data_IF_241510694531
#
_entry.id   IF_241510694531
#
_cell.length_a   1.000
_cell.length_b   1.000
_cell.length_c   1.000
_cell.angle_alpha   90.00
_cell.angle_beta   90.00
_cell.angle_gamma   90.00
#
_symmetry.space_group_name_H-M   'P 1'
#
loop_
_entity.id
_entity.type
_entity.pdbx_description
1 polymer ?
#
# COMPACT_ATOMS: atom_id res chain seq x y z
N UNK A 1 17.57 1.50 5.15
CA UNK A 1 18.35 0.74 4.52
C UNK A 1 17.49 0.30 3.40
N UNK A 2 18.59 0.82 2.07
CA UNK A 2 17.54 0.39 0.76
C UNK A 2 17.62 -0.86 0.48
N UNK A 3 17.93 -2.24 1.46
CA UNK A 3 18.49 -3.48 1.05
C UNK A 3 17.13 -4.08 1.81
N UNK A 4 16.69 -3.34 2.66
CA UNK A 4 15.63 -4.30 3.51
C UNK A 4 14.38 -3.71 3.05
N UNK A 5 14.06 -2.43 2.76
CA UNK A 5 12.85 -1.74 2.31
C UNK A 5 12.60 -0.92 1.14
N UNK A 6 11.96 -1.45 0.42
CA UNK A 6 11.28 -1.35 -1.13
C UNK A 6 11.09 0.41 -1.35
N UNK A 7 10.68 1.21 0.10
CA UNK A 7 10.93 2.64 -0.42
C UNK A 7 11.60 3.33 0.39
N UNK A 8 12.77 4.76 -0.39
CA UNK A 8 13.56 5.44 0.41
C UNK A 8 12.78 5.59 1.68
N UNK A 9 11.73 6.00 1.69
CA UNK A 9 11.00 6.76 2.64
C UNK A 9 9.81 5.82 3.22
N UNK A 10 10.21 4.43 4.08
CA UNK A 10 9.16 3.71 4.32
C UNK A 10 8.66 3.76 5.35
N UNK A 11 7.14 3.65 5.72
CA UNK A 11 6.90 3.88 6.81
C UNK A 11 7.21 2.53 7.71
N UNK A 12 7.90 2.43 8.49
CA UNK A 12 7.96 1.17 9.64
C UNK A 12 7.30 1.06 11.17
N UNK A 13 6.53 -0.11 11.43
CA UNK A 13 6.43 -0.25 13.30
C UNK A 13 7.51 -0.79 13.60
N UNK A 14 7.78 -0.73 14.91
CA UNK A 14 8.69 -1.84 15.72
C UNK A 14 8.12 -2.65 16.45
N UNK A 15 8.14 -3.92 16.75
CA UNK A 15 7.57 -4.82 17.84
C UNK A 15 8.92 -4.57 18.80
N UNK A 16 8.63 -4.99 20.50
CA UNK A 16 9.51 -4.90 21.35
C UNK A 16 9.20 -4.87 22.88
N UNK A 17 10.19 -5.02 23.29
CA UNK A 17 10.10 -4.77 25.22
C UNK A 17 10.95 -3.20 25.41
N UNK A 18 10.03 -2.83 26.75
CA UNK A 18 10.35 -1.68 26.89
C UNK A 18 11.34 -2.54 28.34
N UNK A 19 12.41 -1.78 28.62
CA UNK A 19 13.23 -1.65 29.78
C UNK A 19 13.22 -0.43 30.59
N UNK A 20 12.55 -0.67 31.50
CA UNK A 20 11.72 0.78 32.41
C UNK A 20 13.37 0.94 33.03
N UNK A 21 13.92 0.31 33.71
CA UNK A 21 15.41 0.29 34.46
C UNK A 21 15.87 1.76 33.77
N UNK A 22 16.62 0.97 32.45
CA UNK A 22 17.43 1.65 31.35
C UNK A 22 17.21 2.52 30.49
N UNK A 23 15.77 2.36 30.90
CA UNK A 23 14.46 3.42 29.97
C UNK A 23 15.03 3.33 28.78
N UNK A 24 15.31 2.21 27.82
CA UNK A 24 15.25 1.79 26.52
C UNK A 24 13.86 0.72 26.00
N UNK A 25 14.12 1.27 24.91
CA UNK A 25 12.61 0.00 23.79
C UNK A 25 14.24 -0.42 22.93
N UNK A 26 13.67 -2.24 23.53
CA UNK A 26 14.86 -3.23 22.95
C UNK A 26 13.59 -3.72 21.81
N UNK A 27 14.35 -3.14 20.51
CA UNK A 27 13.41 -3.33 19.53
C UNK A 27 13.43 -5.36 19.42
N UNK A 28 12.35 -6.45 18.70
CA UNK A 28 12.85 -7.31 18.48
C UNK A 28 12.49 -7.50 16.96
N UNK A 29 11.50 -6.89 16.53
CA UNK A 29 11.31 -6.94 15.07
C UNK A 29 11.19 -5.50 14.18
N UNK A 30 11.37 -5.04 13.07
CA UNK A 30 10.97 -4.18 12.44
C UNK A 30 10.24 -4.42 10.67
N UNK A 31 8.86 -3.90 10.63
CA UNK A 31 8.34 -4.18 9.16
C UNK A 31 7.81 -2.79 8.51
N UNK A 32 7.70 -3.18 7.18
CA UNK A 32 7.01 -2.31 6.47
C UNK A 32 5.09 -2.10 6.74
N UNK A 33 4.82 -0.93 7.23
CA UNK A 33 3.59 -1.03 7.45
C UNK A 33 2.69 -0.99 6.32
N UNK A 34 3.12 -0.65 5.40
CA UNK A 34 2.43 -0.89 4.18
C UNK A 34 3.42 -1.00 2.62
N UNK A 35 3.37 -2.12 1.83
CA UNK A 35 4.45 -2.55 1.18
C UNK A 35 3.96 -1.56 -0.38
N UNK A 36 3.31 -1.18 -0.40
CA UNK A 36 2.98 -0.14 -1.53
C UNK A 36 4.12 1.22 -2.19
N UNK A 37 3.87 1.57 -3.02
CA UNK A 37 4.36 2.92 -3.45
C UNK A 37 4.04 4.06 -2.59
N UNK A 38 3.18 4.18 -2.05
CA UNK A 38 2.53 5.30 -1.64
C UNK A 38 1.71 5.74 -0.36
N UNK A 39 2.99 5.20 0.84
CA UNK A 39 2.44 5.22 2.00
C UNK A 39 3.70 6.10 2.68
N UNK A 40 2.54 7.08 3.52
CA UNK A 40 4.21 8.03 4.48
C UNK A 40 3.67 8.30 5.36
N UNK A 41 4.54 8.64 6.23
CA UNK A 41 3.99 9.69 7.97
C UNK A 41 2.61 9.29 8.30
N UNK A 42 1.86 7.95 8.68
CA UNK A 42 1.11 7.09 9.23
C UNK A 42 0.45 8.28 10.56
N UNK A 43 -0.54 8.33 10.67
CA UNK A 43 -1.08 9.53 12.42
C UNK A 43 -2.32 8.38 12.85
N UNK A 44 -2.34 8.33 14.35
CA UNK A 44 -3.41 7.14 14.61
C UNK A 44 -4.22 8.05 15.92
N UNK A 45 -5.23 7.62 15.67
CA UNK A 45 -5.94 8.15 17.25
C UNK A 45 -6.77 6.91 17.45
N UNK A 46 -7.26 7.26 19.20
CA UNK A 46 -8.28 6.18 19.24
C UNK A 46 -10.35 6.68 19.04
N UNK A 47 -10.36 6.01 18.38
CA UNK A 47 -12.33 6.82 18.57
C UNK A 47 -13.12 6.44 19.61
N UNK A 48 -14.09 7.00 19.79
CA UNK A 48 -15.28 6.91 20.90
C UNK A 48 -15.71 5.35 20.88
N UNK A 49 -15.38 4.88 19.74
CA UNK A 49 -15.36 3.08 20.40
C UNK A 49 -13.83 2.26 20.93
N UNK A 50 -13.29 2.70 21.19
CA UNK A 50 -11.93 2.52 21.48
C UNK A 50 -11.17 1.89 20.47
N UNK A 51 -11.28 1.92 19.35
CA UNK A 51 -10.48 1.51 18.12
C UNK A 51 -9.21 2.48 17.86
N UNK A 52 -8.31 1.85 17.59
CA UNK A 52 -7.12 3.06 17.33
C UNK A 52 -7.15 2.67 15.94
N UNK A 53 -7.78 4.10 15.09
CA UNK A 53 -7.56 4.02 13.64
C UNK A 53 -6.33 4.91 12.86
N UNK A 54 -5.37 4.39 12.36
CA UNK A 54 -4.75 5.03 11.37
C UNK A 54 -4.99 5.56 9.60
N UNK A 55 -4.56 6.50 9.78
CA UNK A 55 -4.77 7.65 8.54
C UNK A 55 -3.31 7.64 8.02
N UNK A 56 -2.61 7.64 6.38
CA UNK A 56 -1.38 8.22 6.03
C UNK A 56 -1.67 8.75 4.97
N UNK A 57 -0.57 9.50 4.14
CA UNK A 57 -0.13 10.45 3.35
C UNK A 57 -0.28 9.12 2.22
N UNK A 58 -1.21 9.48 1.08
CA UNK A 58 -0.54 8.41 -0.09
C UNK A 58 0.35 9.18 -0.95
N UNK A 59 1.25 9.86 -0.42
CA UNK A 59 2.53 10.19 -1.35
C UNK A 59 3.93 9.62 -0.43
N UNK A 60 4.82 10.01 -0.85
CA UNK A 60 6.17 10.27 -0.61
C UNK A 60 6.83 11.44 -0.90
N UNK A 61 7.85 11.49 -0.36
CA UNK A 61 8.72 13.01 -0.79
C UNK A 61 9.48 12.58 -2.32
N UNK A 62 10.00 13.59 -2.39
CA UNK A 62 10.87 13.56 -3.79
C UNK A 62 10.11 12.84 -5.09
N UNK A 63 8.54 12.73 -5.30
CA UNK A 63 7.95 12.17 -6.56
C UNK A 63 6.68 13.18 -6.81
N UNK A 64 7.09 12.96 -8.55
CA UNK A 64 5.74 13.82 -8.95
C UNK A 64 4.57 13.48 -8.20
N UNK A 65 3.84 14.38 -7.75
CA UNK A 65 2.55 15.05 -7.97
C UNK A 65 1.48 15.26 -8.90
N UNK A 66 0.76 14.14 -10.37
CA UNK A 66 -0.07 14.42 -10.96
C UNK A 66 -1.49 15.24 -10.82
N UNK A 67 -1.97 15.38 -10.12
CA UNK A 67 -2.66 16.39 -9.52
C UNK A 67 -2.54 17.70 -9.39
N UNK A 68 -1.17 18.61 -9.06
CA UNK A 68 -0.79 19.41 -9.20
C UNK A 68 0.05 19.62 -10.27
N UNK A 69 0.82 18.82 -11.05
CA UNK A 69 1.11 18.85 -12.13
C UNK A 69 -0.01 19.48 -13.52
N UNK A 70 -0.98 18.69 -13.24
CA UNK A 70 -2.20 18.99 -13.93
C UNK A 70 -2.94 20.38 -13.41
N UNK A 71 -3.13 20.72 -12.40
CA UNK A 71 -3.42 22.02 -11.75
C UNK A 71 -4.81 21.86 -11.49
N UNK A 72 -4.50 21.01 -10.74
CA UNK A 72 -6.59 20.09 -10.83
C UNK A 72 -6.55 20.85 -9.32
N UNK A 73 -5.43 21.91 -8.75
CA UNK A 73 -5.93 22.86 -7.10
C UNK A 73 -5.10 21.97 -5.85
N UNK A 74 -5.02 20.79 -5.68
CA UNK A 74 -4.96 20.03 -5.22
C UNK A 74 -3.50 19.07 -5.19
N UNK A 75 -3.25 18.50 -3.69
CA UNK A 75 -2.12 17.88 -4.11
C UNK A 75 -1.72 16.89 -3.22
N UNK A 76 -1.73 15.17 -3.24
CA UNK A 76 -1.59 14.02 -2.38
C UNK A 76 -2.93 14.08 -2.22
N UNK A 77 -3.34 12.91 -1.76
CA UNK A 77 -4.34 12.04 -0.75
C UNK A 77 -3.45 11.50 0.49
N UNK A 78 -5.22 11.19 0.53
CA UNK A 78 -4.62 10.05 2.41
C UNK A 78 -5.42 8.60 2.20
N UNK A 79 -5.16 7.71 3.11
CA UNK A 79 -5.34 6.53 2.69
C UNK A 79 -6.59 6.25 3.41
N UNK A 80 -7.44 5.22 2.80
CA UNK A 80 -8.82 4.77 3.79
C UNK A 80 -8.34 4.84 5.18
N UNK A 81 -8.86 5.30 6.12
CA UNK A 81 -9.03 4.84 7.09
C UNK A 81 -9.07 3.25 7.65
N UNK A 82 -8.23 2.92 8.25
CA UNK A 82 -7.65 1.39 9.04
C UNK A 82 -7.41 1.16 10.53
N UNK A 83 -8.54 0.45 10.57
CA UNK A 83 -8.55 -0.38 12.02
C UNK A 83 -7.05 -1.05 12.41
N UNK A 84 -6.69 -0.92 13.43
CA UNK A 84 -5.31 -1.33 13.96
C UNK A 84 -5.39 -2.43 14.73
N UNK A 85 -5.15 -3.49 14.43
CA UNK A 85 -4.96 -4.58 15.87
C UNK A 85 -3.53 -5.21 15.57
N UNK A 86 -3.23 -5.48 16.68
CA UNK A 86 -2.14 -6.07 17.18
C UNK A 86 -2.31 -8.21 17.47
N UNK A 87 -1.96 -8.93 16.97
CA UNK A 87 -2.38 -10.16 17.20
C UNK A 87 -1.17 -10.92 16.25
N UNK A 88 -0.62 -11.83 17.58
CA UNK A 88 0.46 -13.27 17.10
C UNK A 88 1.89 -12.49 16.36
N UNK A 89 2.39 -11.33 17.31
CA UNK A 89 3.11 -10.49 16.89
C UNK A 89 3.31 -9.70 15.46
N UNK A 90 1.98 -9.40 14.48
CA UNK A 90 1.77 -8.97 13.17
C UNK A 90 1.06 -7.66 14.02
N UNK A 91 0.79 -7.06 12.60
CA UNK A 91 0.20 -5.73 12.58
C UNK A 91 -0.58 -6.11 11.91
N UNK A 92 -2.37 -6.31 12.04
CA UNK A 92 -3.49 -6.38 11.01
C UNK A 92 -4.16 -4.99 11.02
N UNK A 93 -4.43 -4.79 9.65
CA UNK A 93 -4.55 -3.54 9.43
C UNK A 93 -5.75 -3.69 8.35
N UNK A 94 -7.01 -3.05 9.18
CA UNK A 94 -8.49 -4.08 8.56
C UNK A 94 -9.25 -2.15 8.44
N UNK A 95 -10.13 -2.46 7.07
CA UNK A 95 -10.59 -1.19 6.54
C UNK A 95 -11.70 -0.72 7.08
N UNK A 96 -12.20 0.71 7.50
CA UNK A 96 -13.19 0.64 8.47
C UNK A 96 -14.82 0.16 7.30
N UNK A 97 -14.56 0.26 5.72
CA UNK A 97 -15.92 -0.21 5.16
C UNK A 97 -15.28 -1.43 4.37
N UNK A 98 -16.19 -2.12 3.79
CA UNK A 98 -15.77 -2.93 2.89
C UNK A 98 -15.27 -2.58 1.57
N UNK A 99 -14.28 -3.39 0.71
CA UNK A 99 -14.28 -3.13 -0.34
C UNK A 99 -14.86 -3.46 -1.81
N UNK A 100 -15.19 -2.33 -2.55
CA UNK A 100 -15.61 -2.59 -3.62
C UNK A 100 -14.89 -4.30 -4.32
N UNK A 101 -14.05 -4.36 -4.47
CA UNK A 101 -13.95 -5.91 -5.03
C UNK A 101 -13.27 -7.30 -3.59
N UNK A 102 -13.70 -8.48 -4.05
CA UNK A 102 -13.30 -9.45 -3.06
C UNK A 102 -12.69 -10.35 -4.25
N UNK A 103 -11.42 -10.42 -4.13
CA UNK A 103 -10.97 -11.78 -4.79
C UNK A 103 -10.29 -12.85 -4.31
N UNK A 104 -11.19 -13.97 -4.76
CA UNK A 104 -10.56 -15.36 -3.66
C UNK A 104 -9.15 -15.92 -4.49
N UNK A 105 -8.17 -16.00 -4.03
CA UNK A 105 -6.98 -16.64 -4.76
C UNK A 105 -6.92 -18.32 -4.37
N UNK A 106 -6.98 -18.57 -6.36
CA UNK A 106 -6.73 -20.19 -6.52
C UNK A 106 -5.77 -20.47 -7.00
N UNK A 107 -4.60 -19.43 -7.66
CA UNK A 107 -3.55 -19.22 -8.13
C UNK A 107 -3.27 -18.39 -8.40
N UNK A 108 -2.31 -18.41 -9.48
CA UNK A 108 -1.83 -16.91 -10.23
C UNK A 108 -2.94 -16.23 -10.40
N UNK A 109 -3.15 -14.51 -10.62
CA UNK A 109 -4.32 -13.83 -10.84
C UNK A 109 -3.57 -12.26 -11.49
N UNK A 110 -3.80 -12.05 -12.16
CA UNK A 110 -3.61 -10.75 -12.42
C UNK A 110 -5.03 -9.43 -13.28
N UNK A 111 -4.89 -8.50 -12.83
CA UNK A 111 -5.94 -8.17 -12.83
C UNK A 111 -4.91 -6.46 -13.70
N UNK A 112 -5.99 -5.96 -14.17
CA UNK A 112 -5.50 -4.44 -14.96
C UNK A 112 -6.75 -3.49 -14.94
N UNK A 113 -5.70 -2.05 -14.18
CA UNK A 113 -7.05 -1.02 -14.60
C UNK A 113 -6.44 -0.16 -15.50
N UNK A 114 -7.75 0.53 -16.30
CA UNK A 114 -6.72 1.28 -17.88
C UNK A 114 -7.28 0.49 -19.34
N UNK A 115 -6.61 0.43 -20.32
CA UNK A 115 -6.48 -0.02 -21.15
C UNK A 115 -5.66 -0.77 -21.85
N UNK A 116 -5.27 -1.43 -23.06
CA UNK A 116 -3.84 -2.44 -23.38
C UNK A 116 -2.84 -1.46 -23.56
N UNK A 117 -3.10 -0.27 -23.46
CA UNK A 117 -1.44 0.90 -24.01
C UNK A 117 -1.01 1.50 -22.46
N UNK A 118 -2.22 1.85 -21.41
CA UNK A 118 -2.24 2.64 -20.54
C UNK A 118 -2.74 2.28 -19.01
N UNK A 119 -2.15 1.34 -18.22
CA UNK A 119 -2.94 0.54 -17.18
C UNK A 119 -2.08 0.31 -15.82
N UNK A 120 -2.45 0.20 -14.91
CA UNK A 120 -1.79 -0.11 -13.22
C UNK A 120 -2.17 -1.59 -13.59
N UNK A 121 -1.69 -2.40 -13.08
CA UNK A 121 -1.64 -4.29 -12.95
C UNK A 121 -1.19 -4.03 -11.21
N UNK A 122 -2.16 -5.08 -10.95
CA UNK A 122 -2.53 -5.74 -9.35
C UNK A 122 -2.57 -7.28 -9.39
N UNK A 123 -1.66 -7.71 -8.96
CA UNK A 123 -2.05 -9.37 -8.72
C UNK A 123 -1.89 -10.21 -7.60
N UNK A 124 -1.22 -11.49 -8.02
CA UNK A 124 -0.71 -12.31 -7.06
C UNK A 124 -0.37 -13.33 -8.21
N UNK A 125 1.36 -13.67 -7.54
CA UNK A 125 2.31 -14.90 -8.28
C UNK A 125 2.29 -15.52 -7.49
N UNK A 126 1.59 -17.00 -7.52
CA UNK A 126 1.81 -17.65 -6.50
C UNK A 126 3.09 -18.96 -6.66
N UNK A 127 3.99 -18.57 -7.44
CA UNK A 127 4.82 -18.89 -7.41
C UNK A 127 5.97 -18.38 -6.99
N UNK A 128 6.10 -17.01 -6.47
CA UNK A 128 7.00 -16.09 -5.72
C UNK A 128 6.25 -15.90 -4.40
N UNK A 129 5.07 -16.42 -4.59
CA UNK A 129 4.20 -16.01 -3.42
C UNK A 129 3.82 -14.41 -3.28
N UNK A 130 3.76 -13.94 -4.35
CA UNK A 130 4.08 -11.69 -4.28
C UNK A 130 2.44 -11.31 -4.75
N UNK A 131 1.88 -11.11 -3.78
CA UNK A 131 1.14 -9.97 -4.01
C UNK A 131 1.72 -8.91 -4.72
N UNK A 132 1.20 -8.13 -5.85
CA UNK A 132 2.06 -6.87 -6.06
C UNK A 132 0.78 -5.87 -6.78
N UNK A 133 1.60 -4.80 -7.05
CA UNK A 133 1.22 -3.83 -7.87
C UNK A 133 2.32 -2.94 -8.73
N UNK A 134 1.71 -2.90 -10.05
CA UNK A 134 3.23 -2.50 -10.86
C UNK A 134 2.30 -1.62 -11.62
N UNK A 135 2.47 -0.04 -11.86
CA UNK A 135 2.44 0.84 -12.96
C UNK A 135 3.64 1.27 -13.60
N UNK A 136 3.94 0.42 -14.04
CA UNK A 136 5.74 0.49 -15.12
C UNK A 136 4.42 0.72 -16.67
N UNK A 137 3.52 0.47 -16.72
CA UNK A 137 2.85 0.51 -18.18
C UNK A 137 2.09 2.05 -18.06
N UNK A 138 2.03 2.41 -16.83
CA UNK A 138 1.31 3.97 -16.64
C UNK A 138 1.81 4.90 -17.93
N UNK A 139 0.99 5.49 -18.63
CA UNK A 139 1.48 6.56 -19.98
C UNK A 139 1.94 7.70 -18.94
N UNK A 140 1.16 8.08 -17.99
CA UNK A 140 1.47 9.43 -16.95
C UNK A 140 2.65 8.74 -16.03
N UNK A 141 4.19 8.68 -16.00
CA UNK A 141 5.15 8.23 -15.01
C UNK A 141 5.11 9.07 -14.10
N UNK A 142 5.08 8.09 -12.58
CA UNK A 142 5.49 8.77 -11.61
C UNK A 142 6.63 8.77 -11.17
N UNK A 143 7.73 9.83 -11.25
CA UNK A 143 9.10 9.65 -11.38
C UNK A 143 9.39 10.52 -9.99
N UNK A 144 10.26 9.86 -9.18
CA UNK A 144 11.06 10.21 -8.16
C UNK A 144 12.79 10.25 -7.97
N UNK A 145 13.77 10.60 -6.67
CA UNK A 145 14.43 10.86 -7.19
C UNK A 145 15.46 9.28 -6.28
N UNK A 146 14.69 8.54 -6.64
CA UNK A 146 14.99 7.49 -6.31
C UNK A 146 16.06 6.90 -7.21
N UNK A 147 16.88 6.40 -6.81
CA UNK A 147 17.80 5.42 -8.32
C UNK A 147 17.59 4.43 -8.62
N UNK A 148 16.55 3.52 -7.95
CA UNK A 148 15.84 2.27 -8.11
C UNK A 148 14.48 2.29 -8.68
N UNK A 149 14.23 1.22 -9.88
CA UNK A 149 13.12 1.72 -9.98
C UNK A 149 11.79 1.06 -9.29
N UNK A 150 11.03 2.01 -9.03
CA UNK A 150 9.70 2.35 -8.20
C UNK A 150 8.93 1.66 -8.88
N UNK A 151 8.37 1.13 -10.23
CA UNK A 151 6.79 0.97 -10.75
C UNK A 151 6.44 -0.27 -9.87
N UNK A 152 7.41 -1.34 -9.58
CA UNK A 152 6.78 -2.24 -9.03
C UNK A 152 7.03 -2.53 -7.56
N UNK A 153 5.78 -2.86 -6.48
CA UNK A 153 6.31 -2.96 -5.50
C UNK A 153 5.60 -4.62 -5.35
N UNK A 154 5.74 -5.02 -3.95
CA UNK A 154 5.23 -6.59 -3.60
C UNK A 154 5.34 -6.75 -2.01
N UNK A 155 4.16 -7.74 -1.73
CA UNK A 155 4.63 -8.46 -0.54
C UNK A 155 4.71 -9.54 -0.66
N UNK A 156 6.01 -9.99 0.07
CA UNK A 156 5.88 -11.80 0.12
C UNK A 156 5.09 -12.81 0.86
N UNK A 157 4.01 -13.03 1.02
CA UNK A 157 3.16 -13.80 1.30
C UNK A 157 2.04 -14.35 0.91
N UNK A 158 1.80 -15.75 1.26
CA UNK A 158 0.66 -17.09 1.03
C UNK A 158 -0.64 -16.12 0.98
N UNK A 159 -1.25 -15.48 0.01
CA UNK A 159 -2.45 -14.91 -0.35
C UNK A 159 -3.56 -16.30 -0.06
N UNK A 160 -4.85 -15.68 0.25
CA UNK A 160 -6.04 -16.21 0.49
C UNK A 160 -7.26 -15.42 -0.50
N UNK A 161 -7.01 -14.37 -0.33
CA UNK A 161 -7.93 -13.39 -0.48
C UNK A 161 -7.43 -11.96 -0.52
N UNK A 162 -7.75 -10.95 -1.65
CA UNK A 162 -7.66 -9.76 -1.69
C UNK A 162 -9.04 -8.77 -1.46
N UNK A 163 -9.07 -7.92 -0.51
CA UNK A 163 -10.12 -6.92 -0.31
C UNK A 163 -9.46 -5.53 -1.49
N UNK A 164 -9.98 -5.18 -2.40
CA UNK A 164 -9.48 -4.26 -3.31
C UNK A 164 -10.83 -2.89 -3.49
N UNK A 165 -9.56 -1.72 -2.78
CA UNK A 165 -10.80 -0.31 -3.20
C UNK A 165 -9.39 0.04 -3.86
N UNK A 166 -10.62 0.58 -4.98
CA UNK A 166 -10.04 1.12 -6.37
C UNK A 166 -11.07 2.38 -6.06
N UNK A 167 -10.37 3.60 -6.28
CA UNK A 167 -10.75 5.56 -6.51
C UNK A 167 -10.36 5.61 -7.50
N UNK A 168 -10.58 7.00 -8.26
CA UNK A 168 -10.39 7.41 -9.18
C UNK A 168 -8.96 8.06 -9.68
N UNK A 169 -7.67 7.90 -8.70
CA UNK A 169 -6.41 7.84 -8.46
C UNK A 169 -5.65 7.28 -8.02
N UNK A 170 -6.38 6.48 -7.25
CA UNK A 170 -5.50 5.31 -5.94
C UNK A 170 -6.40 3.96 -6.28
N UNK A 171 -4.98 2.89 -5.26
CA UNK A 171 -5.98 1.62 -5.79
C UNK A 171 -5.16 1.46 -3.66
N UNK A 172 -5.81 0.42 -2.91
CA UNK A 172 -5.19 -0.53 -1.73
C UNK A 172 -6.03 -1.22 -1.62
N UNK A 173 -5.04 -2.43 -1.41
CA UNK A 173 -5.08 -3.77 -1.56
C UNK A 173 -4.70 -4.15 -0.04
N UNK A 174 -6.04 -4.62 0.48
CA UNK A 174 -5.83 -5.65 2.10
C UNK A 174 -5.67 -7.02 1.51
N UNK A 175 -5.08 -7.88 2.07
CA UNK A 175 -4.75 -9.18 2.03
C UNK A 175 -5.14 -10.18 3.07
N UNK A 176 -5.44 -11.17 2.70
CA UNK A 176 -6.37 -11.77 4.22
C UNK A 176 -6.15 -11.12 5.20
N UNK A 177 -7.40 -10.39 4.75
CA UNK A 177 -8.31 -9.46 6.00
C UNK A 177 -7.06 -8.40 6.65
N UNK A 178 -6.07 -8.12 6.36
CA UNK A 178 -5.35 -6.91 6.61
C UNK A 178 -3.79 -7.57 7.13
N UNK A 179 -3.54 -8.50 7.02
CA UNK A 179 -2.18 -8.94 7.47
C UNK A 179 -1.50 -8.42 6.58
N UNK A 180 -1.35 -7.90 5.22
CA UNK A 180 -0.43 -6.86 4.33
C UNK A 180 -1.33 -6.11 3.54
N UNK A 181 -0.87 -5.30 3.79
CA UNK A 181 -1.13 -3.88 2.81
C UNK A 181 -0.21 -3.29 1.43
N UNK A 182 -1.21 -2.93 0.53
CA UNK A 182 -0.47 -1.92 -0.38
C UNK A 182 -1.33 -1.13 -1.08
N UNK A 183 -0.24 0.03 -1.18
CA UNK A 183 -0.91 1.36 -1.44
C UNK A 183 -0.51 2.06 -2.56
N UNK A 184 -1.08 2.47 -3.81
CA UNK A 184 -0.56 3.16 -4.86
C UNK A 184 -0.84 4.14 -5.46
N UNK A 185 -0.46 5.03 -5.74
CA UNK A 185 -1.31 6.04 -6.61
C UNK A 185 -1.19 6.04 -8.11
N UNK A 186 -2.35 6.13 -9.01
CA UNK A 186 -1.58 6.43 -10.52
C UNK A 186 -2.49 7.22 -10.91
N UNK A 187 -2.43 7.77 -12.28
CA UNK A 187 -3.19 8.29 -13.39
C UNK A 187 -2.59 8.18 -14.61
N UNK A 188 -4.27 8.06 -15.30
CA UNK A 188 -4.36 7.45 -16.74
C UNK A 188 -5.07 8.59 -17.38
N UNK A 189 -4.91 8.19 -18.63
CA UNK A 189 -4.63 8.61 -19.99
C UNK A 189 -6.33 8.56 -20.53
N UNK A 190 -6.70 7.37 -19.48
CA UNK A 190 -7.85 6.85 -20.28
C UNK A 190 -8.93 6.58 -19.11
N UNK A 191 -10.18 6.08 -19.77
CA UNK A 191 -11.02 5.62 -18.47
C UNK A 191 -10.57 4.62 -17.76
N UNK A 192 -10.85 4.25 -15.94
CA UNK A 192 -10.39 3.38 -15.38
C UNK A 192 -11.35 2.02 -15.36
N UNK A 193 -11.12 0.93 -16.27
CA UNK A 193 -11.58 -0.06 -15.97
C UNK A 193 -11.02 -1.33 -15.72
N UNK A 194 -11.59 -2.21 -14.43
CA UNK A 194 -11.06 -3.27 -14.00
C UNK A 194 -10.96 -4.93 -15.07
N UNK A 195 -10.30 -4.89 -15.55
CA UNK A 195 -10.29 -6.23 -15.98
C UNK A 195 -9.29 -7.69 -15.79
N UNK A 196 -9.99 -8.63 -15.40
CA UNK A 196 -8.39 -9.36 -15.40
C UNK A 196 -8.27 -10.07 -16.48
N UNK A 197 -6.95 -10.34 -16.30
CA UNK A 197 -5.95 -10.46 -17.87
C UNK A 197 -5.99 -11.63 -17.73
#
# INVERSE_FOLDING_TARGET
>A
DGDSFHNINSSVFLTGRVDWEEKKFIPETVEEIDHGQDFYAPQTLVDDKGRRIMIAWMQTWGRTIHSHVQQHKWAGAMTLPRILHFKDAKLIQTPIHHGQYQIQIEGDCQYRIGNETDYLEFGYDSTAQQVYIDRSTLAQKIVGEEEQDTSRRYVTIEAKELEVFLDKNSIEIFVNHGEATLTATFYLTVTAVLSKM
#
